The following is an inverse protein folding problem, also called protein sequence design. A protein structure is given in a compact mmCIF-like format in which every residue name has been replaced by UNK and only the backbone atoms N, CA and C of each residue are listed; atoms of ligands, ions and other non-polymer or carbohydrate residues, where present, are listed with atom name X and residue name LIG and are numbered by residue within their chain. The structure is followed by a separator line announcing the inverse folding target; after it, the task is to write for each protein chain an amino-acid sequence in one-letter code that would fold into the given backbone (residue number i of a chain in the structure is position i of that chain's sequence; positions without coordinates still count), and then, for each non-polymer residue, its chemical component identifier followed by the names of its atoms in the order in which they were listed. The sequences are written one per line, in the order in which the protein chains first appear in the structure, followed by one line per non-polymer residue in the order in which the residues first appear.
data_IF_667397671145
#
_entry.id   IF_667397671145
#
_cell.length_a   1.000
_cell.length_b   1.000
_cell.length_c   1.000
_cell.angle_alpha   90.00
_cell.angle_beta   90.00
_cell.angle_gamma   90.00
#
_symmetry.space_group_name_H-M   'P 1'
#
loop_
_entity.id
_entity.type
_entity.pdbx_description
1 polymer ?
#
# COMPACT_ATOMS: atom_id res chain seq x y z
N UNK A 1 6.29 98.41 16.63
CA UNK A 1 5.88 98.52 15.48
C UNK A 1 6.62 97.00 14.88
N UNK A 2 5.84 96.26 14.39
CA UNK A 2 6.42 94.52 13.83
C UNK A 2 8.24 94.40 14.47
N UNK A 3 7.44 92.74 15.05
CA UNK A 3 8.40 91.61 14.68
C UNK A 3 7.57 90.44 14.14
N UNK A 4 8.40 90.06 13.49
CA UNK A 4 7.74 88.92 12.58
C UNK A 4 8.35 87.46 13.38
N UNK A 5 7.35 86.65 13.90
CA UNK A 5 7.80 85.18 14.08
C UNK A 5 7.42 84.27 12.97
N UNK A 6 8.26 83.60 12.48
CA UNK A 6 8.10 82.45 11.23
C UNK A 6 7.55 81.25 11.91
N UNK A 7 6.60 80.61 11.65
CA UNK A 7 6.06 79.25 12.59
C UNK A 7 6.90 78.14 11.31
N UNK A 8 7.98 77.67 11.59
CA UNK A 8 8.17 76.21 10.85
C UNK A 8 6.82 74.93 10.88
N UNK A 9 6.30 74.50 10.02
CA UNK A 9 5.65 73.53 10.22
C UNK A 9 6.21 72.27 9.22
N UNK A 10 7.35 71.54 10.75
CA UNK A 10 7.61 70.39 9.99
C UNK A 10 6.68 69.24 9.87
N UNK A 11 6.35 69.05 8.14
CA UNK A 11 5.11 68.09 8.24
C UNK A 11 6.17 66.66 8.12
N UNK A 12 6.29 65.51 9.15
CA UNK A 12 6.13 64.45 9.37
C UNK A 12 5.85 63.51 8.32
N UNK A 13 6.38 63.62 7.09
CA UNK A 13 5.70 62.54 6.28
C UNK A 13 5.94 61.15 6.47
N UNK A 14 5.50 60.61 7.61
CA UNK A 14 5.18 58.62 7.64
C UNK A 14 4.94 58.19 6.32
N UNK A 15 6.53 57.66 6.04
CA UNK A 15 6.19 56.81 4.45
C UNK A 15 5.94 55.65 5.38
N UNK A 16 4.93 55.11 5.42
CA UNK A 16 4.49 53.58 5.25
C UNK A 16 4.91 52.70 4.28
N UNK A 17 6.27 52.21 4.55
CA UNK A 17 6.52 51.33 3.46
C UNK A 17 5.79 50.18 3.68
N UNK A 18 4.49 49.56 2.58
CA UNK A 18 3.94 49.05 2.82
C UNK A 18 5.11 47.80 1.99
N UNK A 19 6.14 46.97 2.76
CA UNK A 19 6.51 46.14 2.03
C UNK A 19 4.59 44.57 1.93
N UNK A 20 4.43 44.67 0.96
CA UNK A 20 3.78 44.05 0.11
C UNK A 20 5.39 42.70 -0.44
N UNK A 21 5.21 41.83 1.05
CA UNK A 21 6.06 40.55 0.89
C UNK A 21 5.48 39.86 -0.33
N UNK A 22 5.90 39.59 -1.88
CA UNK A 22 6.14 38.73 -2.35
C UNK A 22 5.86 37.69 -1.72
N UNK A 23 5.46 36.80 -1.50
CA UNK A 23 5.66 35.53 -1.34
C UNK A 23 6.19 34.67 -1.53
N UNK A 24 7.54 34.19 -1.12
CA UNK A 24 8.78 33.94 -1.70
C UNK A 24 8.46 32.46 -2.24
N UNK A 25 8.44 32.72 -3.18
CA UNK A 25 8.15 31.06 -3.93
C UNK A 25 9.06 30.27 -3.78
N UNK A 26 8.86 29.49 -3.15
CA UNK A 26 9.41 28.07 -2.85
C UNK A 26 9.43 27.57 -4.28
N UNK A 27 10.33 26.98 -4.86
CA UNK A 27 10.00 26.13 -6.74
C UNK A 27 9.59 24.96 -6.02
N UNK A 28 9.41 24.49 -4.92
CA UNK A 28 8.95 22.99 -4.67
C UNK A 28 7.33 22.89 -3.98
N UNK A 29 6.86 24.14 -3.82
CA UNK A 29 6.02 23.92 -3.30
C UNK A 29 4.97 25.00 -3.24
N UNK A 30 3.76 24.87 -3.38
CA UNK A 30 2.60 25.85 -3.70
C UNK A 30 1.62 26.04 -1.95
N UNK A 31 2.11 27.43 -1.95
CA UNK A 31 1.05 28.15 -0.54
C UNK A 31 -0.85 28.32 -1.40
N UNK A 32 -1.12 27.08 -1.33
CA UNK A 32 -2.79 26.93 -1.55
C UNK A 32 -3.71 26.60 -0.31
N UNK A 33 -2.94 26.23 0.63
CA UNK A 33 -3.62 26.26 1.63
C UNK A 33 -3.92 24.75 1.83
N UNK A 34 -4.84 23.47 2.36
CA UNK A 34 -5.59 23.00 2.27
C UNK A 34 -7.00 22.54 2.08
N UNK A 35 -7.07 22.34 0.70
CA UNK A 35 -8.30 21.77 0.31
C UNK A 35 -8.79 20.13 0.38
N UNK A 36 -9.95 20.07 0.82
CA UNK A 36 -10.44 18.44 0.89
C UNK A 36 -10.55 18.32 0.01
N UNK A 37 -10.19 17.41 -0.89
CA UNK A 37 -10.53 16.71 -2.29
C UNK A 37 -11.19 15.85 -2.07
N UNK A 38 -10.71 14.80 -1.23
CA UNK A 38 -11.92 13.32 -0.58
C UNK A 38 -11.69 13.12 1.12
N UNK A 39 -12.34 12.03 1.61
CA UNK A 39 -12.32 11.76 2.86
C UNK A 39 -11.14 11.18 3.77
N UNK A 40 -9.90 11.17 2.79
CA UNK A 40 -8.44 10.84 3.45
C UNK A 40 -8.61 12.24 3.59
N UNK A 41 -8.48 13.38 3.12
CA UNK A 41 -8.48 14.72 3.30
C UNK A 41 -8.46 15.13 5.01
N UNK A 42 -9.88 14.85 4.68
CA UNK A 42 -10.63 15.05 5.99
C UNK A 42 -10.29 14.49 7.08
N UNK A 43 -10.21 13.02 7.59
CA UNK A 43 -10.02 12.49 8.32
C UNK A 43 -8.16 12.64 8.98
N UNK A 44 -7.34 13.29 7.85
CA UNK A 44 -5.90 13.67 8.58
C UNK A 44 -6.17 15.08 9.30
N UNK A 45 -6.90 16.14 7.97
CA UNK A 45 -7.00 17.38 8.33
C UNK A 45 -7.84 17.57 10.12
N UNK A 46 -8.71 16.28 10.56
CA UNK A 46 -9.22 16.36 11.67
C UNK A 46 -8.18 16.07 12.51
N UNK A 47 -7.35 14.84 12.23
CA UNK A 47 -6.41 14.66 13.06
C UNK A 47 -5.14 15.77 13.50
N UNK A 48 -4.94 16.41 12.18
CA UNK A 48 -3.70 17.24 12.53
C UNK A 48 -4.19 18.31 12.98
N UNK A 49 -5.43 18.98 12.85
CA UNK A 49 -5.96 20.02 13.97
C UNK A 49 -6.29 19.73 15.41
N UNK A 50 -6.58 18.43 16.00
CA UNK A 50 -6.34 17.86 17.00
C UNK A 50 -5.16 18.12 17.53
N UNK A 51 -4.05 17.97 17.11
CA UNK A 51 -2.67 17.86 17.61
C UNK A 51 -2.36 19.29 16.96
N UNK A 52 -2.92 20.12 16.96
CA UNK A 52 -2.63 21.94 16.61
C UNK A 52 -1.17 21.46 15.22
N UNK A 53 -1.25 20.58 14.78
CA UNK A 53 -0.03 20.75 13.09
C UNK A 53 -0.90 21.14 12.32
N UNK A 54 0.30 21.77 11.78
CA UNK A 54 -0.31 22.90 10.34
C UNK A 54 0.39 21.69 9.01
N UNK A 55 -0.90 21.94 8.40
CA UNK A 55 -0.50 20.27 7.33
C UNK A 55 0.91 21.25 6.35
N UNK A 56 1.64 20.55 5.61
CA UNK A 56 2.37 21.32 4.88
C UNK A 56 1.26 21.50 3.27
N UNK A 57 2.64 22.84 2.70
CA UNK A 57 2.15 23.31 1.55
C UNK A 57 1.84 22.16 0.31
N UNK A 58 0.92 22.78 -0.49
CA UNK A 58 0.87 21.45 -1.70
C UNK A 58 2.41 21.42 -2.77
N UNK A 59 2.39 20.26 -2.76
CA UNK A 59 3.61 20.47 -3.80
C UNK A 59 3.49 20.66 -5.13
N UNK A 60 4.58 21.11 -5.64
CA UNK A 60 4.54 21.81 -7.22
C UNK A 60 4.24 20.82 -8.19
N UNK A 61 3.80 21.12 -9.45
CA UNK A 61 3.82 20.21 -10.67
C UNK A 61 5.10 19.46 -11.23
N UNK A 62 6.21 19.61 -10.51
CA UNK A 62 7.41 18.93 -10.94
C UNK A 62 7.52 18.12 -9.86
N UNK A 63 7.60 18.57 -9.03
CA UNK A 63 7.36 17.37 -7.71
C UNK A 63 6.44 16.59 -7.81
N UNK A 64 5.41 17.05 -7.88
CA UNK A 64 4.09 15.85 -8.36
C UNK A 64 4.60 14.62 -9.61
N UNK A 65 4.82 14.96 -10.38
CA UNK A 65 4.72 14.19 -12.11
C UNK A 65 6.34 13.18 -11.65
N UNK A 66 7.19 13.88 -10.83
CA UNK A 66 8.18 12.76 -10.87
C UNK A 66 7.73 12.10 -9.78
N UNK A 67 6.76 12.11 -8.44
CA UNK A 67 6.92 11.70 -7.30
C UNK A 67 5.68 10.23 -8.27
N UNK A 68 4.64 10.64 -8.68
CA UNK A 68 3.71 9.76 -9.29
C UNK A 68 4.29 8.66 -10.22
N UNK A 69 5.41 8.85 -10.67
CA UNK A 69 5.99 8.30 -11.86
C UNK A 69 7.13 6.98 -11.13
N UNK A 70 7.48 7.71 -10.60
CA UNK A 70 8.09 6.73 -9.50
C UNK A 70 7.13 6.02 -8.44
N UNK A 71 6.64 6.30 -7.83
CA UNK A 71 5.40 6.00 -6.74
C UNK A 71 4.81 4.59 -7.50
N UNK A 72 4.01 4.86 -8.42
CA UNK A 72 2.56 3.75 -9.12
C UNK A 72 3.64 2.90 -10.38
N UNK A 73 4.76 3.35 -11.15
CA UNK A 73 5.09 2.85 -12.04
C UNK A 73 6.67 2.46 -12.07
N UNK A 74 7.69 3.14 -10.79
CA UNK A 74 8.87 2.83 -10.50
C UNK A 74 9.64 3.32 -11.76
N UNK A 75 9.37 4.14 -12.62
CA UNK A 75 10.41 4.63 -13.37
C UNK A 75 10.18 6.65 -13.10
N UNK A 76 10.91 7.03 -13.68
CA UNK A 76 11.09 8.61 -13.93
C UNK A 76 10.53 8.70 -15.43
N UNK A 77 9.75 9.69 -15.76
CA UNK A 77 9.41 10.59 -16.73
C UNK A 77 9.83 11.31 -16.85
N UNK A 78 9.88 10.76 -18.97
CA UNK A 78 10.28 11.59 -19.59
C UNK A 78 10.34 12.77 -19.93
N UNK A 79 11.63 13.83 -20.67
CA UNK A 79 11.29 15.08 -21.19
C UNK A 79 10.21 15.33 -21.89
N UNK A 80 9.43 14.73 -22.07
CA UNK A 80 8.38 14.92 -23.05
C UNK A 80 6.70 14.80 -22.49
N UNK A 81 7.30 13.52 -21.39
CA UNK A 81 5.58 13.43 -20.73
C UNK A 81 6.26 14.94 -19.85
N UNK A 82 7.00 15.10 -19.28
CA UNK A 82 7.23 16.47 -18.14
C UNK A 82 6.61 17.63 -18.43
N UNK A 83 7.11 18.13 -20.02
CA UNK A 83 6.77 19.48 -20.87
C UNK A 83 4.68 19.00 -21.15
N UNK A 84 4.59 17.80 -21.59
CA UNK A 84 2.92 18.25 -21.67
C UNK A 84 2.17 17.60 -20.56
N UNK A 85 3.11 17.31 -19.22
CA UNK A 85 1.98 17.43 -17.92
C UNK A 85 1.81 18.91 -17.77
N UNK A 86 3.13 19.95 -17.45
CA UNK A 86 3.48 21.24 -17.30
C UNK A 86 2.48 22.06 -18.24
N UNK A 87 2.22 21.68 -18.94
CA UNK A 87 1.40 22.64 -20.56
C UNK A 87 0.18 21.95 -20.21
N UNK A 88 -0.43 21.26 -19.50
CA UNK A 88 -1.76 20.91 -19.47
C UNK A 88 -2.44 22.38 -18.31
N UNK A 89 -3.35 22.83 -18.87
CA UNK A 89 -3.57 23.48 -18.13
C UNK A 89 -5.33 23.55 -17.42
N UNK A 90 -5.75 22.12 -17.16
CA UNK A 90 -6.49 21.22 -16.99
C UNK A 90 -6.71 21.32 -15.36
N UNK A 91 -7.81 21.33 -14.54
CA UNK A 91 -8.10 21.73 -13.38
C UNK A 91 -7.46 20.01 -12.83
N UNK A 92 -7.91 19.34 -13.69
CA UNK A 92 -8.01 17.51 -13.19
C UNK A 92 -6.83 16.65 -13.70
N UNK A 93 -6.00 17.61 -14.03
CA UNK A 93 -4.30 16.86 -15.19
C UNK A 93 -3.74 15.95 -14.00
N UNK A 94 -3.93 16.18 -12.65
CA UNK A 94 -3.03 15.38 -11.62
C UNK A 94 -3.97 13.93 -11.31
N UNK A 95 -5.52 14.37 -11.35
CA UNK A 95 -6.23 12.89 -11.37
C UNK A 95 -6.22 12.09 -12.97
N UNK A 96 -6.41 12.83 -13.92
CA UNK A 96 -5.94 12.46 -15.15
C UNK A 96 -4.43 11.42 -15.55
N UNK A 97 -3.45 11.97 -15.33
CA UNK A 97 -2.08 11.23 -14.90
C UNK A 97 -2.08 10.27 -14.68
N UNK A 98 -2.97 10.42 -13.08
CA UNK A 98 -2.90 9.01 -12.16
C UNK A 98 -3.34 7.77 -12.76
N UNK A 99 -4.39 8.46 -13.31
CA UNK A 99 -5.98 7.22 -14.40
C UNK A 99 -4.72 6.63 -14.98
N UNK A 100 -3.74 7.35 -16.54
CA UNK A 100 -3.28 7.12 -17.12
C UNK A 100 -2.36 6.29 -16.99
N UNK A 101 -1.48 6.69 -15.87
CA UNK A 101 -0.11 5.80 -14.98
C UNK A 101 -0.75 4.31 -14.68
N UNK A 102 -1.69 4.39 -13.80
CA UNK A 102 -2.59 3.13 -13.56
C UNK A 102 -2.96 2.27 -14.64
N UNK A 103 -3.14 2.41 -15.84
CA UNK A 103 -3.53 1.63 -17.07
C UNK A 103 -2.34 1.17 -17.94
N UNK A 104 -1.10 1.63 -17.52
CA UNK A 104 0.38 0.97 -17.98
C UNK A 104 0.47 -0.14 -17.36
N UNK A 105 1.51 -1.12 -18.61
CA UNK A 105 2.60 -2.24 -18.00
C UNK A 105 2.86 -2.25 -16.77
N UNK A 106 3.90 -1.24 -17.30
CA UNK A 106 4.63 -0.61 -16.12
C UNK A 106 4.20 -0.93 -14.87
N UNK A 107 2.84 -0.08 -14.18
CA UNK A 107 2.12 -0.40 -13.28
C UNK A 107 2.29 -1.95 -12.73
N UNK A 108 1.91 -2.85 -13.67
CA UNK A 108 1.90 -4.19 -13.24
C UNK A 108 3.46 -4.72 -13.08
N UNK A 109 3.97 -4.15 -13.91
CA UNK A 109 6.20 -4.77 -13.54
C UNK A 109 5.82 -4.30 -12.55
N UNK A 110 5.97 -3.32 -11.58
CA UNK A 110 6.23 -2.47 -10.73
C UNK A 110 5.33 -2.92 -9.58
N UNK A 111 4.29 -2.92 -9.64
CA UNK A 111 3.60 -3.89 -8.36
C UNK A 111 3.77 -5.34 -8.35
N UNK A 112 4.10 -5.98 -9.35
CA UNK A 112 4.52 -7.28 -9.18
C UNK A 112 5.23 -7.69 -8.43
N UNK A 113 6.71 -6.59 -8.53
CA UNK A 113 7.90 -6.89 -7.59
C UNK A 113 7.44 -7.07 -5.86
N UNK A 114 6.71 -5.94 -5.56
CA UNK A 114 6.41 -5.43 -4.61
C UNK A 114 5.28 -6.94 -4.19
N UNK A 115 4.94 -7.54 -4.63
CA UNK A 115 3.92 -8.57 -4.36
C UNK A 115 4.78 -9.94 -4.62
N UNK A 116 5.68 -9.79 -5.08
CA UNK A 116 6.63 -10.99 -4.93
C UNK A 116 7.49 -10.60 -3.67
N UNK A 117 7.75 -10.02 -2.95
CA UNK A 117 8.91 -9.67 -2.07
C UNK A 117 7.32 -10.40 -1.02
N UNK A 118 6.46 -9.58 -1.02
CA UNK A 118 5.00 -10.24 -0.15
C UNK A 118 5.12 -11.63 0.05
N UNK A 119 5.25 -12.49 -1.32
CA UNK A 119 4.61 -13.59 -1.54
C UNK A 119 5.84 -14.76 -1.63
N UNK A 120 7.10 -13.93 -1.54
CA UNK A 120 8.41 -14.56 -1.06
C UNK A 120 9.25 -15.45 -2.60
N UNK A 121 8.32 -14.58 -3.81
CA UNK A 121 8.68 -15.11 -5.13
C UNK A 121 10.15 -15.20 -5.36
N UNK A 122 10.88 -16.36 -5.25
CA UNK A 122 12.08 -16.70 -5.26
C UNK A 122 13.09 -17.87 -5.38
N UNK A 123 14.25 -17.64 -6.66
CA UNK A 123 14.57 -19.06 -6.41
C UNK A 123 15.74 -19.58 -5.28
N UNK A 124 16.48 -18.30 -4.63
CA UNK A 124 17.22 -18.69 -4.06
C UNK A 124 16.82 -18.97 -2.38
N UNK A 125 17.53 -19.44 -1.87
CA UNK A 125 17.59 -19.52 -0.61
C UNK A 125 16.92 -18.60 0.30
N UNK A 126 16.19 -18.93 1.47
CA UNK A 126 15.88 -19.69 1.81
C UNK A 126 14.46 -20.63 1.35
N UNK A 127 13.95 -19.88 -0.15
CA UNK A 127 13.06 -20.18 -0.72
C UNK A 127 12.93 -21.33 -1.62
N UNK A 128 13.85 -21.12 -2.00
CA UNK A 128 14.39 -22.42 -3.30
C UNK A 128 12.94 -22.69 -4.15
N UNK A 129 12.14 -22.05 -4.51
CA UNK A 129 11.23 -22.47 -5.89
C UNK A 129 11.99 -22.68 -6.98
N UNK A 130 12.15 -23.41 -7.98
CA UNK A 130 12.52 -23.72 -9.20
C UNK A 130 12.00 -22.91 -10.23
N UNK A 131 13.19 -22.61 -10.71
CA UNK A 131 12.97 -21.28 -11.86
C UNK A 131 11.83 -21.41 -12.20
N UNK A 132 10.62 -22.66 -13.05
CA UNK A 132 9.93 -22.97 -13.68
C UNK A 132 8.59 -21.94 -12.69
N UNK A 133 8.42 -22.85 -11.44
CA UNK A 133 7.57 -22.38 -10.51
C UNK A 133 7.87 -20.96 -10.17
N UNK A 134 8.81 -19.93 -10.04
CA UNK A 134 9.07 -18.73 -10.12
C UNK A 134 8.64 -18.08 -11.35
N UNK A 135 8.93 -18.53 -12.69
CA UNK A 135 8.22 -17.80 -13.98
C UNK A 135 6.60 -17.61 -13.82
N UNK A 136 6.10 -19.28 -13.67
CA UNK A 136 4.58 -19.12 -13.30
C UNK A 136 3.99 -18.48 -12.85
N UNK A 137 4.47 -18.11 -11.33
CA UNK A 137 4.13 -17.50 -10.21
C UNK A 137 3.95 -16.04 -10.24
N UNK A 138 5.46 -15.41 -11.06
CA UNK A 138 5.44 -14.50 -11.22
C UNK A 138 4.75 -14.00 -12.57
N UNK A 139 4.53 -14.32 -13.44
CA UNK A 139 3.84 -14.57 -14.58
C UNK A 139 2.19 -14.01 -14.13
N UNK A 140 1.47 -15.27 -13.45
CA UNK A 140 0.39 -15.23 -12.39
C UNK A 140 -0.40 -13.47 -11.39
N UNK A 141 1.18 -13.31 -11.02
CA UNK A 141 0.93 -12.34 -10.11
C UNK A 141 0.47 -10.38 -11.37
N UNK A 142 1.53 -10.89 -12.09
CA UNK A 142 1.84 -10.00 -13.24
C UNK A 142 0.55 -9.63 -14.02
N UNK A 143 -0.14 -10.93 -14.17
CA UNK A 143 -1.17 -10.78 -15.17
C UNK A 143 -2.63 -10.44 -13.76
N UNK A 144 -2.53 -10.94 -12.75
CA UNK A 144 -3.78 -10.25 -11.93
C UNK A 144 -3.42 -9.22 -11.62
N UNK A 145 -2.36 -8.29 -11.51
CA UNK A 145 -2.47 -6.99 -10.96
C UNK A 145 -2.51 -6.05 -12.89
N UNK A 146 -2.43 -6.88 -13.57
CA UNK A 146 -2.76 -6.07 -14.83
C UNK A 146 -3.90 -5.89 -15.54
N UNK A 147 -4.44 -6.77 -14.63
CA UNK A 147 -5.83 -7.14 -15.44
C UNK A 147 -6.94 -6.66 -13.82
N UNK A 148 -6.26 -5.91 -13.15
CA UNK A 148 -6.99 -5.74 -11.82
C UNK A 148 -7.72 -6.61 -11.49
N UNK A 149 -7.20 -7.64 -11.10
CA UNK A 149 -8.16 -8.92 -10.27
C UNK A 149 -8.42 -8.67 -8.75
N UNK A 150 -9.81 -8.53 -8.41
CA UNK A 150 -10.18 -8.39 -7.18
C UNK A 150 -9.45 -8.77 -5.97
N UNK A 151 -9.34 -8.67 -4.91
CA UNK A 151 -8.11 -8.78 -4.21
C UNK A 151 -8.48 -9.46 -3.34
N UNK A 152 -10.23 -9.62 -3.02
CA UNK A 152 -10.29 -10.89 -2.57
C UNK A 152 -10.51 -12.44 -3.46
N UNK A 153 -10.41 -12.45 -4.42
CA UNK A 153 -9.95 -13.13 -5.53
C UNK A 153 -8.75 -13.53 -5.64
N UNK A 154 -8.12 -12.56 -5.50
CA UNK A 154 -6.67 -12.96 -5.70
C UNK A 154 -5.80 -13.52 -3.91
N UNK A 155 -6.75 -13.14 -3.19
CA UNK A 155 -6.05 -13.99 -2.03
C UNK A 155 -6.44 -15.17 -1.90
N UNK A 156 -8.08 -15.74 -2.07
CA UNK A 156 -9.30 -16.88 -2.49
C UNK A 156 -8.32 -17.68 -3.44
N UNK A 157 -7.59 -17.14 -4.33
CA UNK A 157 -6.58 -18.29 -4.95
C UNK A 157 -5.72 -18.92 -4.59
N UNK A 158 -4.77 -18.10 -4.35
CA UNK A 158 -3.67 -18.03 -3.53
C UNK A 158 -3.91 -19.42 -1.95
N UNK A 159 -4.96 -18.88 -1.61
CA UNK A 159 -5.33 -19.84 0.12
C UNK A 159 -6.03 -21.23 -0.56
N UNK A 160 -6.66 -21.56 -2.13
CA UNK A 160 -7.31 -22.30 -2.12
C UNK A 160 -6.74 -23.40 -3.31
N UNK A 161 -5.75 -22.90 -4.04
CA UNK A 161 -5.07 -23.23 -5.03
C UNK A 161 -4.32 -25.32 -4.73
N UNK A 162 -5.12 -25.74 -5.57
CA UNK A 162 -4.26 -27.28 -5.82
C UNK A 162 -3.76 -27.60 -7.10
N UNK A 163 -2.84 -28.12 -7.01
CA UNK A 163 -2.33 -28.76 -8.68
C UNK A 163 -0.74 -28.60 -8.51
N UNK A 164 -0.53 -29.21 -9.88
CA UNK A 164 1.33 -28.32 -10.08
C UNK A 164 2.24 -27.40 -9.72
N UNK A 165 3.19 -26.95 -9.01
CA UNK A 165 3.69 -25.85 -9.22
C UNK A 165 4.19 -25.12 -10.32
N UNK A 166 3.88 -26.01 -11.39
CA UNK A 166 4.43 -25.78 -12.84
C UNK A 166 3.12 -25.46 -13.49
N UNK A 167 2.39 -25.87 -13.13
CA UNK A 167 1.39 -25.70 -14.04
C UNK A 167 -0.09 -24.96 -13.45
N UNK A 168 -0.30 -24.66 -12.15
CA UNK A 168 -1.23 -24.13 -11.23
C UNK A 168 -0.61 -22.80 -10.51
N UNK A 169 -0.26 -21.66 -10.79
CA UNK A 169 0.37 -20.58 -10.55
C UNK A 169 0.28 -20.42 -8.88
N UNK A 170 -0.96 -19.91 -8.69
CA UNK A 170 -0.83 -19.74 -7.33
C UNK A 170 -0.62 -20.58 -5.92
N UNK A 171 -0.51 -21.81 -6.75
CA UNK A 171 0.09 -23.00 -5.29
C UNK A 171 1.35 -22.68 -5.00
N UNK A 172 2.03 -22.18 -5.74
CA UNK A 172 3.20 -21.58 -5.13
C UNK A 172 3.33 -21.07 -3.83
N UNK A 173 2.43 -20.11 -3.51
CA UNK A 173 2.06 -19.73 -1.92
C UNK A 173 2.09 -20.65 -1.27
N UNK A 174 1.80 -22.01 -1.36
CA UNK A 174 3.00 -22.50 -0.18
C UNK A 174 3.95 -23.61 -0.58
N UNK A 175 4.48 -23.50 -1.52
CA UNK A 175 5.77 -24.11 -2.02
C UNK A 175 6.66 -23.11 -1.80
N UNK A 176 6.32 -21.23 -1.60
CA UNK A 176 7.37 -20.64 -0.99
C UNK A 176 7.39 -20.34 0.78
N UNK A 177 6.90 -21.28 1.24
CA UNK A 177 7.14 -21.72 2.97
C UNK A 177 7.96 -22.35 3.19
N UNK A 178 8.91 -22.50 3.55
CA UNK A 178 10.44 -23.29 4.26
C UNK A 178 9.37 -23.99 4.86
N UNK A 179 8.88 -24.41 5.61
CA UNK A 179 7.95 -25.31 6.63
C UNK A 179 6.86 -25.67 6.30
N UNK A 180 6.45 -26.95 6.14
CA UNK A 180 5.30 -27.73 5.33
C UNK A 180 4.40 -27.73 6.66
N UNK A 181 4.27 -27.05 7.85
CA UNK A 181 3.65 -28.29 8.78
C UNK A 181 2.73 -26.89 9.09
N UNK A 182 1.71 -27.56 9.09
CA UNK A 182 0.16 -26.13 9.45
C UNK A 182 0.35 -24.95 10.41
N UNK A 183 1.32 -24.78 11.14
CA UNK A 183 2.22 -24.11 11.76
C UNK A 183 2.48 -22.84 10.80
N UNK A 184 3.19 -23.11 10.01
CA UNK A 184 4.21 -22.43 9.09
C UNK A 184 3.57 -21.78 7.77
N UNK A 185 2.28 -22.29 7.88
CA UNK A 185 1.02 -22.45 6.88
C UNK A 185 0.47 -21.01 7.31
N UNK A 186 -0.19 -21.22 8.30
CA UNK A 186 -1.12 -20.28 9.28
C UNK A 186 -0.35 -18.68 9.69
N UNK A 187 0.89 -19.07 10.09
CA UNK A 187 1.99 -17.73 9.86
C UNK A 187 1.97 -17.33 8.72
N UNK A 188 2.22 -17.86 7.48
CA UNK A 188 2.51 -17.32 6.38
C UNK A 188 0.67 -16.42 5.79
N UNK A 189 -0.05 -16.79 6.17
CA UNK A 189 -0.73 -16.77 5.53
C UNK A 189 -2.03 -15.63 6.84
N UNK A 190 -1.75 -15.63 8.02
CA UNK A 190 -1.76 -14.30 9.21
C UNK A 190 -1.24 -12.90 8.38
N UNK A 191 0.35 -13.54 8.30
CA UNK A 191 1.08 -11.98 8.05
C UNK A 191 0.57 -11.44 6.71
N UNK A 192 0.26 -12.42 5.62
CA UNK A 192 0.54 -12.01 4.18
C UNK A 192 -0.86 -11.42 4.32
N UNK A 193 -2.03 -11.69 5.09
CA UNK A 193 -3.51 -11.42 4.45
C UNK A 193 -4.50 -11.04 5.78
N UNK A 194 -3.70 -11.00 7.12
CA UNK A 194 -4.45 -10.46 8.02
C UNK A 194 -3.50 -9.28 8.92
N UNK A 195 -2.15 -9.48 7.96
CA UNK A 195 -1.44 -8.43 8.64
C UNK A 195 -1.01 -8.62 10.05
N UNK A 196 -0.71 -9.93 10.65
CA UNK A 196 -0.56 -9.52 11.91
C UNK A 196 0.49 -10.80 11.84
N UNK A 197 1.37 -11.39 13.37
CA UNK A 197 2.45 -12.00 13.57
C UNK A 197 1.74 -13.15 14.74
N UNK A 198 1.59 -14.12 14.08
CA UNK A 198 1.14 -15.02 15.43
C UNK A 198 1.67 -15.32 16.66
N UNK A 199 2.78 -15.17 16.54
CA UNK A 199 4.00 -15.04 17.88
C UNK A 199 2.99 -14.35 19.01
N UNK A 200 2.31 -13.30 18.82
CA UNK A 200 1.70 -12.58 19.89
C UNK A 200 0.48 -13.17 19.99
N UNK A 201 -0.05 -14.07 19.31
CA UNK A 201 -1.34 -14.70 20.22
C UNK A 201 -0.90 -15.61 20.92
N UNK A 202 -2.25 -15.92 21.80
CA UNK A 202 -2.31 -17.16 22.63
C UNK A 202 -2.27 -18.35 21.74
N UNK A 203 -1.44 -19.28 22.72
CA UNK A 203 -0.66 -20.96 21.85
C UNK A 203 -2.23 -21.99 21.66
N UNK A 204 -3.03 -21.74 22.44
CA UNK A 204 -4.71 -22.58 21.75
C UNK A 204 -4.94 -21.42 20.85
N UNK A 205 -5.43 -20.69 20.80
CA UNK A 205 -5.82 -19.46 18.96
C UNK A 205 -4.66 -20.06 18.09
N UNK A 206 -3.47 -20.27 18.51
CA UNK A 206 -2.88 -20.60 16.83
C UNK A 206 -2.89 -22.05 16.57
N UNK A 207 -2.98 -23.09 17.76
CA UNK A 207 -3.47 -24.20 17.32
C UNK A 207 -4.68 -24.30 16.41
N UNK A 208 -5.68 -23.53 17.11
CA UNK A 208 -7.41 -23.49 16.60
C UNK A 208 -6.96 -23.07 14.91
N UNK A 209 -6.10 -21.91 14.77
CA UNK A 209 -6.19 -21.66 13.04
C UNK A 209 -5.38 -22.06 12.52
N UNK A 210 -4.28 -23.37 13.19
CA UNK A 210 -3.84 -24.81 12.26
C UNK A 210 -4.73 -25.54 11.70
N UNK A 211 -5.89 -25.92 12.31
CA UNK A 211 -6.81 -27.15 11.68
C UNK A 211 -6.97 -26.45 10.21
N UNK A 212 -7.17 -25.33 10.16
CA UNK A 212 -7.40 -25.10 8.26
C UNK A 212 -6.41 -25.57 7.29
N UNK A 213 -5.44 -25.96 7.94
CA UNK A 213 -4.06 -26.02 7.09
C UNK A 213 -3.42 -27.43 7.17
N UNK A 214 -4.36 -28.17 8.12
CA UNK A 214 -3.86 -29.42 8.83
C UNK A 214 -4.28 -30.81 7.74
N UNK A 215 -4.70 -30.36 6.17
CA UNK A 215 -4.94 -31.08 5.55
C UNK A 215 -4.04 -31.22 3.89
N UNK A 216 -2.64 -30.21 3.99
CA UNK A 216 -2.23 -29.74 3.31
C UNK A 216 -1.29 -30.81 2.64
N UNK A 217 -1.13 -31.71 1.66
CA UNK A 217 -0.51 -32.37 1.68
C UNK A 217 0.14 -32.42 0.31
N UNK A 218 1.20 -32.82 -0.25
CA UNK A 218 2.53 -33.02 -1.37
C UNK A 218 2.78 -34.21 -1.71
N UNK A 219 2.82 -34.58 -2.78
CA UNK A 219 3.24 -35.60 -3.61
C UNK A 219 4.33 -34.95 -5.06
N UNK A 220 5.49 -35.49 -5.13
CA UNK A 220 6.21 -35.66 -6.10
C UNK A 220 5.64 -35.84 -7.22
N UNK A 221 6.24 -35.33 -8.67
CA UNK A 221 5.69 -36.27 -9.82
C UNK A 221 7.31 -36.55 -10.78
N UNK A 222 6.81 -37.47 -11.78
CA UNK A 222 8.14 -37.79 -12.35
C UNK A 222 9.10 -36.24 -13.13
N UNK A 223 8.15 -35.52 -13.53
CA UNK A 223 8.81 -34.32 -13.86
C UNK A 223 9.98 -33.69 -12.90
N UNK A 224 11.03 -33.31 -12.83
CA UNK A 224 12.06 -32.66 -11.96
C UNK A 224 11.48 -31.76 -11.53
N UNK A 225 11.83 -31.21 -10.39
CA UNK A 225 11.33 -30.27 -9.53
C UNK A 225 9.84 -29.80 -8.75
N UNK A 226 9.17 -30.97 -9.95
CA UNK A 226 7.52 -30.53 -9.53
C UNK A 226 7.10 -31.56 -8.74
N UNK A 227 5.97 -30.77 -7.78
CA UNK A 227 5.52 -30.84 -6.97
C UNK A 227 3.92 -30.27 -6.82
N UNK A 228 2.65 -31.64 -6.72
CA UNK A 228 1.14 -31.53 -5.96
C UNK A 228 0.81 -31.36 -5.05
N UNK A 229 0.29 -29.68 -5.28
CA UNK A 229 -0.37 -29.50 -3.32
C UNK A 229 -1.50 -29.72 -3.60
N UNK A 230 -2.36 -30.49 -2.66
CA UNK A 230 -3.45 -30.95 -2.78
C UNK A 230 -4.27 -30.78 -1.36
N UNK A 231 -5.32 -30.99 -1.34
CA UNK A 231 -6.08 -31.50 0.07
C UNK A 231 -5.59 -32.84 0.25
N UNK A 232 -5.91 -33.63 1.41
CA UNK A 232 -5.29 -34.90 1.47
C UNK A 232 -6.77 -35.87 1.59
N UNK A 233 -6.68 -36.56 0.59
CA UNK A 233 -7.75 -37.40 0.69
C UNK A 233 -7.77 -38.67 1.26
N UNK A 234 -6.60 -39.09 2.03
CA UNK A 234 -6.93 -39.69 2.88
C UNK A 234 -7.91 -39.61 4.54
N UNK A 235 -7.86 -38.01 5.02
CA UNK A 235 -8.07 -37.26 6.02
C UNK A 235 -9.82 -37.15 5.53
N UNK A 236 -10.55 -37.90 5.67
CA UNK A 236 -11.80 -37.92 5.35
C UNK A 236 -12.96 -37.45 6.78
N UNK A 237 -12.47 -37.55 8.54
CA UNK A 237 -13.47 -37.31 9.31
C UNK A 237 -13.57 -35.99 9.24
N UNK A 238 -14.39 -36.09 9.86
CA UNK A 238 -15.64 -34.52 10.11
C UNK A 238 -14.39 -33.02 10.86
N UNK A 239 -13.93 -32.16 11.17
CA UNK A 239 -13.33 -31.47 11.76
C UNK A 239 -13.66 -30.37 12.53
N UNK A 240 -13.98 -30.19 13.81
CA UNK A 240 -14.71 -29.01 14.45
C UNK A 240 -13.22 -28.25 14.60
N UNK A 241 -13.25 -26.99 14.16
CA UNK A 241 -12.49 -25.94 13.92
C UNK A 241 -13.36 -24.43 14.63
N UNK A 242 -12.30 -23.60 15.03
CA UNK A 242 -12.32 -22.64 15.31
C UNK A 242 -11.90 -21.52 14.81
N UNK A 243 -12.63 -20.72 13.97
CA UNK A 243 -12.04 -19.35 13.40
C UNK A 243 -11.52 -18.15 14.28
N UNK A 244 -10.73 -17.79 13.70
CA UNK A 244 -9.75 -16.80 14.59
C UNK A 244 -10.60 -15.58 15.41
N UNK A 245 -12.14 -15.11 14.93
CA UNK A 245 -13.06 -14.24 15.57
C UNK A 245 -13.95 -15.08 17.09
N UNK A 246 -13.62 -16.23 16.75
CA UNK A 246 -13.78 -17.50 17.91
C UNK A 246 -15.42 -18.38 17.24
N UNK A 247 -15.51 -18.10 16.33
CA UNK A 247 -16.73 -18.85 15.51
C UNK A 247 -16.43 -20.44 15.38
N UNK A 248 -17.39 -21.11 15.74
CA UNK A 248 -17.16 -22.35 15.83
C UNK A 248 -17.31 -22.92 14.29
N UNK A 249 -16.84 -23.79 14.14
CA UNK A 249 -17.55 -24.34 12.71
C UNK A 249 -17.63 -26.21 12.48
N UNK A 250 -17.99 -26.71 12.02
CA UNK A 250 -18.00 -27.95 11.69
C UNK A 250 -17.61 -28.19 10.10
N UNK A 251 -16.61 -28.77 9.72
CA UNK A 251 -16.35 -29.00 8.38
C UNK A 251 -16.31 -30.44 8.14
N UNK A 252 -16.96 -30.17 6.99
CA UNK A 252 -17.43 -31.91 6.33
C UNK A 252 -15.82 -33.27 6.02
N UNK A 253 -16.84 -34.17 5.61
CA UNK A 253 -15.25 -35.22 5.29
C UNK A 253 -15.44 -35.00 3.60
N UNK A 254 -15.66 -34.62 3.14
CA UNK A 254 -15.19 -33.92 1.61
C UNK A 254 -14.79 -32.08 1.09
N UNK A 255 -15.25 -31.28 2.48
CA UNK A 255 -15.04 -30.18 2.89
C UNK A 255 -13.37 -29.70 2.78
N UNK A 256 -12.41 -28.87 1.90
CA UNK A 256 -11.69 -28.43 1.76
C UNK A 256 -11.27 -27.20 3.41
N UNK A 257 -10.95 -27.71 4.03
CA UNK A 257 -10.68 -26.57 5.55
C UNK A 257 -10.11 -25.47 4.75
N UNK A 258 -9.35 -25.42 3.85
CA UNK A 258 -8.87 -23.88 2.96
C UNK A 258 -9.74 -23.17 2.77
N UNK A 259 -10.67 -23.62 2.02
CA UNK A 259 -11.94 -23.18 1.38
C UNK A 259 -12.71 -22.22 2.54
N UNK A 260 -13.05 -23.07 3.82
CA UNK A 260 -13.64 -21.78 4.86
C UNK A 260 -13.24 -21.46 5.32
N UNK A 261 -11.95 -21.60 5.57
CA UNK A 261 -11.00 -20.25 6.05
C UNK A 261 -11.03 -19.16 5.54
N UNK A 262 -10.57 -19.59 3.61
CA UNK A 262 -10.67 -18.54 2.86
C UNK A 262 -11.81 -17.75 3.05
N UNK A 263 -12.77 -18.34 2.78
CA UNK A 263 -14.46 -17.53 2.56
C UNK A 263 -15.06 -16.82 3.50
N UNK A 264 -14.38 -17.18 4.91
CA UNK A 264 -14.57 -16.11 6.09
C UNK A 264 -13.59 -15.11 6.13
N UNK A 265 -12.44 -15.45 5.70
CA UNK A 265 -11.45 -14.84 5.78
C UNK A 265 -11.85 -13.53 4.72
N UNK A 266 -12.00 -13.29 3.29
CA UNK A 266 -12.43 -12.46 2.88
C UNK A 266 -13.86 -11.96 2.73
N UNK A 267 -14.63 -12.30 3.76
CA UNK A 267 -15.79 -11.09 3.84
C UNK A 267 -15.74 -10.15 4.60
N UNK A 268 -16.88 -8.89 4.09
CA UNK A 268 -16.66 -7.93 3.64
C UNK A 268 -16.49 -7.09 5.20
N UNK A 269 -17.00 -7.49 6.37
CA UNK A 269 -16.61 -7.68 7.57
C UNK A 269 -15.44 -8.29 8.69
N UNK A 270 -14.90 -8.68 7.99
CA UNK A 270 -13.37 -9.80 8.42
C UNK A 270 -12.86 -8.22 8.87
N UNK A 271 -12.49 -8.46 10.54
CA UNK A 271 -11.44 -7.30 10.81
C UNK A 271 -9.89 -7.46 10.54
N UNK A 272 -9.77 -8.00 10.00
CA UNK A 272 -8.25 -8.07 9.48
C UNK A 272 -8.21 -8.22 7.95
N UNK A 273 -9.18 -8.64 7.10
CA UNK A 273 -8.52 -8.56 5.46
C UNK A 273 -7.99 -7.42 4.75
N UNK A 274 -9.32 -6.59 4.64
CA UNK A 274 -9.72 -5.35 4.18
C UNK A 274 -8.33 -4.34 4.80
N UNK A 275 -8.24 -4.57 6.50
CA UNK A 275 -7.28 -3.43 7.36
C UNK A 275 -5.92 -3.89 6.62
N UNK A 276 -5.89 -5.11 6.45
CA UNK A 276 -4.31 -5.24 6.51
C UNK A 276 -3.66 -4.88 4.73
N UNK A 277 -5.06 -4.83 4.02
CA UNK A 277 -4.45 -4.53 2.15
C UNK A 277 -4.75 -2.82 2.52
N UNK A 278 -5.58 -2.45 3.34
CA UNK A 278 -5.67 -0.74 3.28
C UNK A 278 -4.33 0.02 4.05
N UNK A 279 -4.03 -0.47 5.42
CA UNK A 279 -2.34 -0.05 5.64
C UNK A 279 -1.22 -0.65 5.29
N UNK A 280 -1.24 -1.57 4.42
CA UNK A 280 0.05 -1.62 3.42
C UNK A 280 -0.29 -1.39 2.16
N UNK A 281 -0.95 -0.66 1.57
CA UNK A 281 -1.66 -0.16 0.25
C UNK A 281 -1.08 1.17 0.80
N UNK A 282 -1.37 2.09 1.70
CA UNK A 282 -1.02 3.19 2.50
C UNK A 282 0.57 3.31 2.86
N UNK A 283 0.91 2.08 3.56
CA UNK A 283 2.78 2.28 3.22
C UNK A 283 3.43 1.87 2.20
N UNK A 284 2.81 1.86 1.00
CA UNK A 284 3.64 1.11 -0.41
C UNK A 284 3.74 2.87 -0.44
N UNK A 285 2.46 3.17 -0.31
CA UNK A 285 2.55 4.50 -1.15
C UNK A 285 2.65 6.12 -0.06
N UNK A 286 2.87 5.86 1.15
CA UNK A 286 3.05 7.06 1.91
C UNK A 286 4.26 6.98 2.57
N UNK A 287 4.91 5.68 2.58
CA UNK A 287 6.49 5.44 3.25
C UNK A 287 6.10 4.74 4.38
N UNK A 288 4.77 5.03 5.33
CA UNK A 288 4.32 4.86 7.05
C UNK A 288 3.43 4.02 6.83
N UNK A 289 2.93 3.30 7.20
CA UNK A 289 1.53 2.30 7.64
C UNK A 289 1.07 3.27 8.85
N UNK A 290 -0.35 3.71 8.49
CA UNK A 290 -1.46 4.12 9.51
C UNK A 290 -1.17 3.54 10.92
N UNK A 291 -1.28 1.96 11.29
CA UNK A 291 -0.64 1.44 11.73
C UNK A 291 1.07 1.01 11.14
N UNK A 292 1.96 1.58 12.30
CA UNK A 292 3.21 1.12 11.65
C UNK A 292 3.73 0.24 12.38
N UNK A 293 4.68 -0.14 11.69
CA UNK A 293 4.93 -1.70 10.97
C UNK A 293 3.79 -2.65 10.32
N UNK A 294 3.45 -2.24 8.94
CA UNK A 294 2.39 -2.45 8.68
C UNK A 294 1.82 -4.33 8.54
N UNK A 295 2.31 -4.46 8.78
CA UNK A 295 2.10 -6.47 8.91
C UNK A 295 2.28 -6.56 10.31
N UNK A 296 1.86 -5.84 11.28
CA UNK A 296 2.04 -5.90 12.82
C UNK A 296 1.09 -5.15 13.07
N UNK A 297 -0.33 -5.98 12.93
CA UNK A 297 -1.23 -5.54 13.34
C UNK A 297 -1.67 -5.98 14.79
N UNK A 298 -2.03 -5.21 15.88
CA UNK A 298 -2.06 -6.08 17.05
C UNK A 298 -3.06 -5.13 17.93
N UNK A 299 -3.89 -5.44 19.20
CA UNK A 299 -4.42 -4.45 20.40
C UNK A 299 -3.76 -3.19 20.48
N UNK A 300 -2.10 -3.91 20.95
CA UNK A 300 -1.21 -2.87 21.61
C UNK A 300 -0.90 -1.87 20.46
N UNK A 301 -0.88 -1.97 19.54
CA UNK A 301 -0.50 -1.09 17.93
C UNK A 301 -1.49 -0.73 17.68
N UNK A 302 -2.13 0.40 18.47
CA UNK A 302 -3.22 0.78 17.02
C UNK A 302 -2.95 1.95 16.04
N UNK A 303 -3.30 1.99 15.27
CA UNK A 303 -3.78 3.28 14.29
C UNK A 303 -3.78 4.58 14.64
N UNK A 304 -2.67 5.45 13.93
CA UNK A 304 -2.75 6.43 14.08
C UNK A 304 -3.59 7.37 13.92
N UNK A 305 -4.08 6.84 12.96
CA UNK A 305 -5.75 7.70 12.95
C UNK A 305 -6.29 6.52 12.44
N UNK A 306 -7.65 6.43 12.99
CA UNK A 306 -9.06 5.17 13.40
C UNK A 306 -9.69 5.73 12.05
N UNK A 307 -10.32 6.93 12.30
CA UNK A 307 -11.33 7.51 11.01
C UNK A 307 -10.83 7.10 9.81
N UNK A 308 -9.60 7.42 9.12
CA UNK A 308 -8.76 7.16 8.00
C UNK A 308 -8.89 5.78 7.47
N UNK A 309 -8.09 5.13 8.62
CA UNK A 309 -8.03 3.36 8.26
C UNK A 309 -9.77 2.62 8.36
N UNK A 310 -10.51 3.32 8.71
CA UNK A 310 -11.65 2.37 8.86
C UNK A 310 -12.44 3.41 7.24
N UNK A 311 -11.86 4.55 6.42
CA UNK A 311 -12.48 4.81 5.46
C UNK A 311 -11.99 3.53 4.13
N UNK A 312 -10.44 3.46 4.14
CA UNK A 312 -9.73 3.22 3.34
C UNK A 312 -10.34 1.55 3.44
N UNK A 313 -10.73 0.74 4.31
CA UNK A 313 -10.96 -0.62 4.74
C UNK A 313 -12.46 -0.57 4.27
N UNK A 314 -13.46 0.31 4.62
CA UNK A 314 -14.60 0.57 4.10
C UNK A 314 -14.90 0.62 2.24
N UNK A 315 -13.72 1.51 1.86
CA UNK A 315 -13.96 2.00 0.37
C UNK A 315 -13.58 0.96 -0.20
N UNK A 316 -12.44 -0.14 0.00
CA UNK A 316 -11.69 -1.12 -0.86
C UNK A 316 -13.10 -2.01 -0.82
N UNK A 317 -13.78 -2.65 0.33
CA UNK A 317 -14.94 -3.48 0.53
C UNK A 317 -15.68 -2.73 -0.74
N UNK A 318 -16.62 -1.43 -0.77
CA UNK A 318 -16.80 -0.96 -1.69
C UNK A 318 -17.17 -0.60 -2.69
N UNK A 319 -15.51 -1.04 -3.40
CA UNK A 319 -14.77 -0.53 -4.82
C UNK A 319 -14.94 -1.97 -5.05
N UNK A 320 -15.74 -3.28 -4.63
CA UNK A 320 -15.37 -4.58 -4.83
C UNK A 320 -13.74 -5.07 -4.94
N UNK A 321 -13.18 -4.96 -3.86
CA UNK A 321 -11.64 -5.56 -3.44
C UNK A 321 -10.63 -4.58 -4.67
N UNK A 322 -11.20 -3.40 -5.47
CA UNK A 322 -10.10 -2.48 -6.26
C UNK A 322 -8.87 -2.02 -6.01
N UNK A 323 -7.96 -2.46 -6.02
CA UNK A 323 -6.73 -1.95 -5.34
C UNK A 323 -6.10 -0.66 -6.22
N UNK A 324 -6.61 -0.72 -7.68
CA UNK A 324 -5.78 0.57 -8.37
C UNK A 324 -7.38 1.69 -7.93
N UNK A 325 -8.65 1.38 -8.03
CA UNK A 325 -8.73 2.16 -6.87
C UNK A 325 -8.24 3.11 -5.87
N UNK A 326 -8.18 2.26 -4.69
CA UNK A 326 -7.24 2.64 -3.23
C UNK A 326 -6.31 3.41 -3.76
N UNK A 327 -5.20 3.11 -4.40
CA UNK A 327 -4.19 3.75 -5.12
C UNK A 327 -4.46 5.30 -6.01
N UNK A 328 -5.51 5.04 -6.57
CA UNK A 328 -5.67 6.62 -7.48
C UNK A 328 -6.21 8.04 -6.14
N UNK A 329 -7.81 7.06 -5.12
CA UNK A 329 -7.84 7.63 -4.06
C UNK A 329 -6.88 8.24 -3.20
N UNK A 330 -6.06 7.88 -2.84
CA UNK A 330 -4.80 8.07 -1.93
C UNK A 330 -3.50 8.83 -2.68
N UNK A 331 -3.00 8.71 -4.17
CA UNK A 331 -2.46 9.72 -5.16
C UNK A 331 -3.22 11.20 -5.09
N UNK A 332 -4.36 10.80 -5.18
CA UNK A 332 -5.08 12.32 -6.00
C UNK A 332 -5.40 13.06 -4.52
N UNK A 333 -5.52 12.35 -3.36
CA UNK A 333 -5.71 13.13 -1.66
C UNK A 333 -5.11 14.48 -1.83
N UNK A 334 -4.90 15.38 -1.14
CA UNK A 334 -4.60 16.75 -0.99
C UNK A 334 -3.35 16.34 0.22
N UNK A 335 -3.32 15.10 1.03
CA UNK A 335 -2.54 14.20 2.22
C UNK A 335 -1.35 13.96 1.32
N UNK A 336 -1.62 13.28 -0.23
CA UNK A 336 -0.59 12.40 -0.44
C UNK A 336 0.26 13.49 -1.08
N UNK A 337 -0.50 14.65 -1.63
CA UNK A 337 0.36 15.74 -2.60
C UNK A 337 0.87 16.69 -1.74
N UNK A 338 1.04 16.90 -0.18
CA UNK A 338 2.18 17.71 0.66
C UNK A 338 3.00 17.77 0.26
N UNK A 339 3.92 18.77 0.11
CA UNK A 339 5.13 18.92 0.60
C UNK A 339 6.05 18.21 1.43
N UNK A 340 7.42 17.83 1.08
CA UNK A 340 7.97 17.23 2.14
C UNK A 340 8.57 18.04 3.04
N UNK A 341 8.19 19.17 3.24
CA UNK A 341 8.94 20.46 3.72
C UNK A 341 8.09 20.77 5.14
N UNK A 342 7.98 20.16 6.12
CA UNK A 342 6.78 20.39 7.20
C UNK A 342 7.00 21.85 7.66
N UNK A 343 5.55 22.14 8.59
CA UNK A 343 4.90 23.62 8.64
C UNK A 343 5.37 23.82 9.95
N UNK A 344 5.59 22.68 10.83
CA UNK A 344 5.54 22.56 12.28
C UNK A 344 6.62 21.89 12.41
N UNK A 345 7.65 22.13 13.62
CA UNK A 345 8.70 21.28 14.27
C UNK A 345 8.07 20.42 15.19
N UNK A 346 6.81 19.97 15.56
CA UNK A 346 6.17 19.15 16.12
C UNK A 346 6.72 17.26 15.83
N UNK A 347 7.42 16.69 16.48
CA UNK A 347 8.07 15.26 16.13
C UNK A 347 6.76 14.35 15.75
N UNK A 348 5.68 14.52 15.69
CA UNK A 348 4.68 13.72 15.21
C UNK A 348 4.12 14.12 13.76
N UNK A 349 4.75 15.06 13.32
CA UNK A 349 4.75 15.84 11.52
C UNK A 349 4.70 14.53 10.59
N UNK A 350 5.76 13.45 10.59
CA UNK A 350 5.92 12.35 9.61
C UNK A 350 4.48 11.11 10.61
N UNK A 351 4.46 10.89 11.42
CA UNK A 351 3.80 9.62 11.58
C UNK A 351 2.15 10.07 11.58
N UNK A 352 2.08 11.58 11.60
CA UNK A 352 0.41 12.06 11.52
C UNK A 352 -0.24 12.49 9.71
N UNK A 353 0.68 12.54 9.28
CA UNK A 353 0.90 12.93 7.85
C UNK A 353 0.51 13.97 7.30
N UNK A 354 1.30 14.78 8.18
CA UNK A 354 1.44 16.18 7.89
C UNK A 354 2.30 16.87 6.80
N UNK A 355 3.25 16.09 6.77
CA UNK A 355 3.93 16.67 5.02
C UNK A 355 3.69 15.26 4.43
N UNK A 356 4.60 14.95 3.02
CA UNK A 356 5.24 14.00 2.70
C UNK A 356 6.52 13.26 3.13
N UNK A 357 6.44 12.68 3.51
CA UNK A 357 7.94 12.00 3.97
C UNK A 357 8.64 11.33 2.41
N UNK A 358 9.95 12.06 2.39
CA UNK A 358 10.83 11.35 1.32
C UNK A 358 11.26 9.77 1.89
N UNK A 359 11.62 9.09 0.57
CA UNK A 359 12.19 7.66 0.21
C UNK A 359 13.15 7.72 -0.30
N UNK A 360 13.69 6.57 0.06
CA UNK A 360 14.90 5.92 -1.05
C UNK A 360 13.94 5.36 -2.08
N UNK A 361 15.21 5.37 -3.11
CA UNK A 361 14.67 4.57 -3.95
C UNK A 361 14.66 3.47 -4.23
N UNK A 362 13.43 2.56 -4.78
CA UNK A 362 14.10 0.77 -4.42
C UNK A 362 15.00 0.55 -5.38
N UNK A 363 16.12 -0.06 -5.53
CA UNK A 363 17.57 -0.69 -6.22
C UNK A 363 16.99 -0.73 -7.53
N UNK A 364 15.78 -1.40 -7.75
CA UNK A 364 15.28 -1.72 -9.37
C UNK A 364 14.97 -0.42 -10.05
N UNK A 365 14.38 0.45 -9.08
CA UNK A 365 14.07 2.24 -9.74
C UNK A 365 15.57 2.61 -9.82
N UNK A 366 16.12 2.83 -8.73
CA UNK A 366 17.52 3.54 -9.00
C UNK A 366 18.35 3.05 -9.89
N UNK A 367 18.50 1.77 -10.16
CA UNK A 367 19.54 0.95 -11.39
C UNK A 367 18.58 1.87 -12.70
N UNK A 368 17.33 1.76 -13.34
CA UNK A 368 16.92 1.77 -14.51
C UNK A 368 16.92 3.33 -14.24
N UNK A 369 16.41 4.44 -13.34
CA UNK A 369 17.09 5.74 -13.68
C UNK A 369 18.37 5.86 -14.18
N UNK A 370 19.35 5.59 -13.29
CA UNK A 370 21.12 5.78 -13.98
C UNK A 370 20.85 5.16 -15.53
N UNK A 371 20.55 4.12 -16.00
CA UNK A 371 20.62 3.16 -17.09
C UNK A 371 19.74 4.21 -18.00
N UNK A 372 18.84 5.02 -18.08
CA UNK A 372 18.03 5.70 -18.32
C UNK A 372 19.06 7.19 -18.66
N UNK A 373 19.59 7.50 -17.42
CA UNK A 373 20.06 8.81 -17.75
C UNK A 373 21.42 8.82 -18.14
N UNK A 374 22.18 7.50 -18.36
CA UNK A 374 23.55 7.46 -19.19
C UNK A 374 23.07 7.26 -20.45
N UNK A 375 21.95 6.58 -20.84
CA UNK A 375 21.90 6.20 -22.24
C UNK A 375 22.03 4.70 -22.97
N UNK A 376 22.03 3.79 -21.49
CA UNK A 376 21.66 2.55 -21.36
C UNK A 376 20.50 2.38 -21.34
N UNK A 377 19.85 1.32 -22.13
CA UNK A 377 18.81 0.63 -21.80
C UNK A 377 18.90 -0.89 -21.30
#
# INVERSE_FOLDING_TARGET
MREWGILLLTCVLAFSCGVFGAAAVIPFEVNAGFTINNPIDQAVLDSLTDHQITPANLCSDEVFVRRIYIDLIGTLPTAQEVRKFLGDKRLDKRDRLVDSLLARDEFAAYWTLKWCDVLRVKAEYPVNLWPNAVQAYHRWIFESVRDNKPYDEFARQLLTASGSNFRVPPVNFYRAIQGRKPADIAEAVALTFMGTRLKTWPQARRQELEVFFSRVAYKSTAEWKEEIVYPDPARTEPLDAVLPDGTKVKIGPDEDPRKVFADWLIQPDNPWFARAMANRAWSWLMGRGIIHEPDDIRPDNPPINFALLNYLQAELVKSHWNIRHLFKLICTSRTYQQSPIPQSDNPQVESLFACYSPRQMDAEVLIDALCYLGGTR
#
